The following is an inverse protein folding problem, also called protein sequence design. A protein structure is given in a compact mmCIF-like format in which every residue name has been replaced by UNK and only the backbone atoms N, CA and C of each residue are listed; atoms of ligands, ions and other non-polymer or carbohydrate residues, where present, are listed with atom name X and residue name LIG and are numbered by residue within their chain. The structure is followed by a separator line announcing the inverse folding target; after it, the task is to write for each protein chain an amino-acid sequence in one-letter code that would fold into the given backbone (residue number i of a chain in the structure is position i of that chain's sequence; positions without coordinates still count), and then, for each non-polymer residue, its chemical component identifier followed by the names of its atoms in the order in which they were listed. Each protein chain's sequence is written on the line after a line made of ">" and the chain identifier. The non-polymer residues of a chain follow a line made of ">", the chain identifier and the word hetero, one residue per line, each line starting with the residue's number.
data_IF_295270963113
#
_entry.id   IF_295270963113
#
_cell.length_a   1.000
_cell.length_b   1.000
_cell.length_c   1.000
_cell.angle_alpha   90.00
_cell.angle_beta   90.00
_cell.angle_gamma   90.00
#
_symmetry.space_group_name_H-M   'P 1'
#
loop_
_entity.id
_entity.type
_entity.pdbx_description
1 polymer ?
#
# COMPACT_ATOMS: atom_id res chain seq x y z
N UNK A 1 -12.50 -32.30 18.53
CA UNK A 1 -13.44 -31.13 18.78
C UNK A 1 -13.22 -29.85 18.19
N UNK A 2 -13.50 -29.35 17.27
CA UNK A 2 -13.36 -27.94 16.64
C UNK A 2 -13.27 -27.04 17.72
N UNK A 3 -12.42 -26.47 18.34
CA UNK A 3 -12.09 -25.28 19.57
C UNK A 3 -12.80 -23.96 19.07
N UNK A 4 -13.50 -23.26 20.16
CA UNK A 4 -13.78 -22.10 19.98
C UNK A 4 -12.55 -20.98 19.22
N UNK A 5 -12.61 -19.66 19.07
CA UNK A 5 -11.55 -19.02 18.92
C UNK A 5 -10.77 -18.70 20.79
N UNK A 6 -11.76 -18.49 21.50
CA UNK A 6 -11.43 -17.78 23.38
C UNK A 6 -10.92 -19.48 23.57
N UNK A 7 -11.10 -20.62 23.48
CA UNK A 7 -10.07 -21.68 23.58
C UNK A 7 -9.29 -21.40 22.79
N UNK A 8 -8.65 -21.81 20.98
CA UNK A 8 -7.84 -21.31 21.11
C UNK A 8 -6.20 -20.22 20.98
N UNK A 9 -7.37 -19.21 21.49
CA UNK A 9 -6.13 -18.29 21.65
C UNK A 9 -5.55 -18.21 23.01
N UNK A 10 -6.20 -18.75 24.00
CA UNK A 10 -5.79 -19.00 25.45
C UNK A 10 -4.87 -20.65 25.49
N UNK A 11 -4.95 -21.54 24.44
CA UNK A 11 -4.33 -22.36 24.56
C UNK A 11 -2.84 -22.47 23.82
N UNK A 12 -2.78 -21.51 22.48
CA UNK A 12 -1.99 -21.77 21.54
C UNK A 12 -1.27 -20.44 21.81
N UNK A 13 -1.54 -19.51 22.24
CA UNK A 13 -0.88 -17.92 21.80
C UNK A 13 -0.61 -17.04 23.50
N UNK A 14 0.12 -16.21 23.61
CA UNK A 14 0.17 -15.63 24.58
C UNK A 14 0.12 -13.76 24.23
N UNK A 15 -0.48 -13.50 25.49
CA UNK A 15 -0.34 -11.99 25.09
C UNK A 15 0.91 -11.13 25.08
N UNK A 16 1.34 -10.18 24.78
CA UNK A 16 2.75 -9.39 24.54
C UNK A 16 2.46 -8.56 25.62
N UNK A 17 3.02 -8.04 26.79
CA UNK A 17 2.61 -7.50 27.39
C UNK A 17 3.01 -5.95 27.09
N UNK A 18 4.04 -5.57 26.04
CA UNK A 18 4.58 -4.19 25.87
C UNK A 18 3.27 -4.01 24.79
N UNK A 19 2.72 -4.94 23.88
CA UNK A 19 1.73 -4.34 23.07
C UNK A 19 0.63 -4.67 23.20
N UNK A 20 -0.49 -3.49 23.35
CA UNK A 20 -1.86 -4.12 23.50
C UNK A 20 -2.52 -4.64 21.71
N UNK A 21 -3.11 -6.23 22.45
CA UNK A 21 -4.02 -6.57 21.22
C UNK A 21 -2.77 -7.68 20.36
N UNK A 22 -1.43 -7.46 20.92
CA UNK A 22 -0.35 -8.57 20.25
C UNK A 22 -0.31 -9.81 20.67
N UNK A 23 -0.65 -11.01 20.19
CA UNK A 23 -0.76 -12.28 20.42
C UNK A 23 0.54 -13.10 19.59
N UNK A 24 0.92 -13.67 20.14
CA UNK A 24 2.48 -14.36 19.46
C UNK A 24 2.09 -16.55 20.35
N UNK A 25 2.36 -16.76 19.27
CA UNK A 25 1.78 -18.13 19.38
C UNK A 25 3.02 -18.76 20.69
N UNK A 26 2.87 -19.23 21.48
CA UNK A 26 3.73 -20.05 22.48
C UNK A 26 4.79 -21.36 21.27
N UNK A 27 6.22 -21.11 21.41
CA UNK A 27 6.87 -22.08 20.71
C UNK A 27 6.80 -23.21 21.06
N UNK A 28 6.63 -23.58 22.46
CA UNK A 28 6.37 -25.31 22.61
C UNK A 28 5.28 -25.72 22.47
N UNK A 29 4.24 -24.59 22.07
CA UNK A 29 2.80 -25.18 21.62
C UNK A 29 2.66 -25.53 19.96
N UNK A 30 3.48 -24.83 19.39
CA UNK A 30 3.92 -24.47 17.67
C UNK A 30 3.54 -25.61 16.79
N UNK A 31 3.94 -27.07 17.18
CA UNK A 31 4.27 -28.11 16.41
C UNK A 31 2.28 -28.42 16.68
N UNK A 32 2.07 -28.59 17.79
CA UNK A 32 0.19 -28.75 18.77
C UNK A 32 -0.68 -27.95 17.71
N UNK A 33 -0.32 -26.53 17.22
CA UNK A 33 -1.35 -25.72 17.27
C UNK A 33 -1.32 -26.28 15.51
N UNK A 34 -0.10 -26.75 14.45
CA UNK A 34 -0.39 -26.70 12.99
C UNK A 34 -0.75 -28.31 13.08
N UNK A 35 -0.90 -29.14 13.94
CA UNK A 35 -1.78 -30.62 13.89
C UNK A 35 -2.92 -29.89 14.04
N UNK A 36 -3.32 -29.77 14.85
CA UNK A 36 -4.68 -29.26 14.92
C UNK A 36 -5.44 -28.16 13.96
N UNK A 37 -4.33 -27.15 13.73
CA UNK A 37 -5.12 -26.40 12.55
C UNK A 37 -5.05 -27.43 11.07
N UNK A 38 -4.41 -28.26 10.85
CA UNK A 38 -4.34 -29.62 9.52
C UNK A 38 -5.90 -30.07 10.17
N UNK A 39 -5.90 -30.49 11.23
CA UNK A 39 -7.00 -31.23 11.24
C UNK A 39 -8.07 -30.88 10.69
N UNK A 40 -8.75 -29.70 10.61
CA UNK A 40 -10.45 -28.90 9.65
C UNK A 40 -9.49 -27.82 8.72
N UNK A 41 -8.67 -27.23 8.87
CA UNK A 41 -8.79 -26.39 7.68
C UNK A 41 -7.24 -26.62 6.84
N UNK A 42 -7.55 -26.30 5.10
CA UNK A 42 -6.81 -26.46 4.29
C UNK A 42 -6.24 -25.57 3.92
N UNK A 43 -4.79 -25.64 3.47
CA UNK A 43 -4.15 -24.33 3.04
C UNK A 43 -4.08 -24.05 1.64
N UNK A 44 -4.55 -23.29 0.93
CA UNK A 44 -3.98 -23.55 -0.76
C UNK A 44 -3.30 -22.26 -1.23
N UNK A 45 -2.29 -22.67 -1.98
CA UNK A 45 -1.95 -21.90 -2.60
C UNK A 45 -1.95 -21.60 -4.11
N UNK A 46 -2.25 -22.62 -4.62
CA UNK A 46 -2.00 -23.18 -5.72
C UNK A 46 -3.23 -24.03 -6.00
N UNK A 47 -4.00 -24.21 -7.47
CA UNK A 47 -4.91 -25.14 -8.00
C UNK A 47 -3.85 -26.09 -7.94
N UNK A 48 -2.54 -26.55 -8.23
CA UNK A 48 -1.59 -28.10 -7.66
C UNK A 48 -2.09 -28.64 -6.62
N UNK A 49 -2.34 -27.79 -5.54
CA UNK A 49 -2.61 -28.19 -4.45
C UNK A 49 -3.50 -28.61 -3.95
N UNK A 50 -4.80 -28.71 -4.79
CA UNK A 50 -5.86 -29.64 -5.06
C UNK A 50 -5.69 -30.81 -6.19
N UNK A 51 -4.55 -31.19 -6.93
CA UNK A 51 -4.25 -31.57 -8.09
C UNK A 51 -5.13 -31.04 -9.47
N UNK A 52 -4.98 -29.94 -9.38
CA UNK A 52 -5.46 -29.69 -10.71
C UNK A 52 -4.21 -28.59 -10.78
N UNK A 53 -4.02 -28.61 -12.71
CA UNK A 53 -3.41 -27.68 -13.39
C UNK A 53 -3.01 -26.10 -12.31
N UNK A 54 -2.02 -25.58 -12.24
CA UNK A 54 -1.60 -24.17 -12.47
C UNK A 54 -1.59 -23.32 -13.72
N UNK A 55 -2.32 -24.13 -15.28
CA UNK A 55 -2.23 -23.00 -15.96
C UNK A 55 -3.25 -21.94 -15.97
N UNK A 56 -2.58 -20.55 -16.34
CA UNK A 56 -3.37 -19.81 -16.01
C UNK A 56 -3.20 -18.71 -14.67
N UNK A 57 -2.45 -19.46 -14.00
CA UNK A 57 -2.33 -18.96 -12.43
C UNK A 57 -1.27 -18.52 -12.24
N UNK A 58 -0.57 -19.01 -13.20
CA UNK A 58 1.33 -18.76 -12.84
C UNK A 58 1.22 -16.91 -13.61
N UNK A 59 1.52 -16.54 -12.34
CA UNK A 59 1.71 -14.73 -12.61
C UNK A 59 3.54 -14.54 -13.28
N UNK A 60 3.34 -13.56 -14.24
CA UNK A 60 4.43 -12.91 -14.67
C UNK A 60 5.47 -12.55 -13.42
N UNK A 61 6.67 -12.63 -13.42
CA UNK A 61 7.74 -11.83 -12.25
C UNK A 61 7.09 -10.55 -12.00
N UNK A 62 7.24 -10.02 -10.86
CA UNK A 62 7.31 -8.88 -10.37
C UNK A 62 8.15 -7.64 -10.63
N UNK A 63 7.96 -6.46 -11.18
CA UNK A 63 9.00 -5.63 -11.36
C UNK A 63 9.10 -4.36 -11.07
N UNK A 64 10.36 -4.28 -10.42
CA UNK A 64 10.25 -3.22 -9.45
C UNK A 64 11.71 -2.07 -9.32
N UNK A 65 11.08 -1.23 -9.72
CA UNK A 65 11.94 -0.01 -10.25
C UNK A 65 11.76 1.42 -9.74
N UNK A 66 12.63 1.65 -8.96
CA UNK A 66 13.04 3.05 -7.85
C UNK A 66 13.42 3.94 -8.43
N UNK A 67 13.01 4.86 -8.06
CA UNK A 67 13.15 5.99 -8.91
C UNK A 67 13.88 7.19 -7.54
N UNK A 68 15.51 7.69 -7.50
CA UNK A 68 15.32 8.53 -6.62
C UNK A 68 15.05 10.21 -7.17
N UNK A 69 14.55 10.97 -6.49
CA UNK A 69 13.95 12.12 -6.49
C UNK A 69 15.19 13.10 -5.18
N UNK A 70 15.34 14.16 -6.41
CA UNK A 70 16.34 15.10 -5.22
C UNK A 70 15.36 16.24 -4.52
N UNK A 71 15.82 16.17 -3.70
CA UNK A 71 15.13 17.18 -2.82
C UNK A 71 15.84 18.68 -2.82
N UNK A 72 15.02 19.55 -3.30
CA UNK A 72 16.09 21.00 -2.77
C UNK A 72 16.56 21.49 -1.46
N UNK A 73 17.34 21.21 -0.93
CA UNK A 73 18.00 21.06 0.57
C UNK A 73 18.08 22.86 0.89
N UNK A 74 18.05 23.23 -0.23
CA UNK A 74 18.46 24.98 0.14
C UNK A 74 17.25 25.90 0.77
N UNK A 75 16.29 25.19 0.63
CA UNK A 75 14.50 25.66 1.34
C UNK A 75 14.48 24.93 2.40
N UNK A 76 15.87 23.94 3.40
CA UNK A 76 15.33 23.25 4.81
C UNK A 76 15.17 24.47 5.62
N UNK A 77 13.62 24.94 6.11
CA UNK A 77 12.69 26.09 6.63
C UNK A 77 13.51 26.16 8.05
N UNK A 78 13.17 26.98 8.65
CA UNK A 78 13.87 27.03 10.05
C UNK A 78 12.94 26.77 10.82
N UNK A 79 13.46 26.30 11.77
CA UNK A 79 13.06 25.59 13.26
C UNK A 79 11.80 26.48 13.38
N UNK A 80 10.87 26.09 14.32
CA UNK A 80 9.83 26.70 14.96
C UNK A 80 10.35 28.04 15.59
N UNK A 81 11.72 27.55 16.19
CA UNK A 81 11.94 29.18 16.95
C UNK A 81 13.11 29.80 16.24
N UNK A 82 13.22 29.77 14.66
CA UNK A 82 13.94 30.92 13.93
C UNK A 82 15.16 30.64 13.71
N UNK A 83 15.79 29.48 14.22
CA UNK A 83 17.02 28.97 14.05
C UNK A 83 17.22 28.15 12.55
N UNK A 84 18.14 28.39 11.89
CA UNK A 84 18.23 27.81 10.35
C UNK A 84 19.31 26.52 11.04
N UNK A 85 18.92 26.07 10.44
CA UNK A 85 19.44 24.14 10.12
C UNK A 85 20.77 24.47 9.56
N UNK A 86 21.79 24.38 9.73
CA UNK A 86 22.90 24.53 9.44
C UNK A 86 23.71 23.11 8.62
N UNK A 87 23.06 21.98 9.16
CA UNK A 87 22.91 20.83 8.52
C UNK A 87 21.76 19.76 9.21
N UNK A 88 21.28 18.98 7.94
CA UNK A 88 19.90 18.14 8.38
C UNK A 88 20.57 17.04 8.81
N UNK A 89 20.46 16.47 10.07
CA UNK A 89 20.86 15.08 10.23
C UNK A 89 19.85 14.21 9.57
N UNK A 90 19.74 12.88 9.43
CA UNK A 90 19.31 11.78 8.66
C UNK A 90 17.95 11.51 9.38
N UNK A 91 16.66 12.00 8.94
CA UNK A 91 15.43 12.07 9.95
C UNK A 91 15.19 11.30 10.41
N UNK A 92 15.62 11.54 12.09
CA UNK A 92 15.95 10.55 13.70
C UNK A 92 14.30 10.45 14.36
N UNK A 93 13.32 10.84 13.46
CA UNK A 93 12.14 10.71 14.08
C UNK A 93 10.40 11.08 13.24
N UNK A 94 9.19 10.94 13.85
CA UNK A 94 8.48 10.99 13.25
C UNK A 94 8.40 12.32 12.33
N UNK A 95 8.55 13.23 13.20
CA UNK A 95 8.36 14.79 12.79
C UNK A 95 9.26 15.19 11.75
N UNK A 96 10.81 14.74 11.74
CA UNK A 96 11.52 14.68 10.55
C UNK A 96 11.38 13.69 8.91
N UNK A 97 10.34 12.83 9.59
CA UNK A 97 9.92 11.98 8.09
C UNK A 97 8.93 12.80 7.90
N UNK A 98 7.85 13.31 8.82
CA UNK A 98 6.74 14.22 7.68
C UNK A 98 7.33 15.25 7.17
N UNK A 99 8.58 16.26 7.18
CA UNK A 99 9.28 17.32 7.06
C UNK A 99 9.53 16.87 5.66
N UNK A 100 10.43 15.26 5.71
CA UNK A 100 11.22 15.28 4.19
C UNK A 100 9.55 14.44 3.80
N UNK A 101 8.50 14.16 3.88
CA UNK A 101 7.65 13.78 2.91
C UNK A 101 6.98 14.71 2.09
N UNK A 102 6.63 16.50 3.43
CA UNK A 102 6.03 17.30 2.48
C UNK A 102 6.73 17.57 1.77
N UNK A 103 8.55 18.26 2.09
CA UNK A 103 9.41 18.47 1.15
C UNK A 103 9.89 18.06 -0.41
N UNK A 104 9.68 16.45 -0.13
CA UNK A 104 9.85 16.06 -1.36
C UNK A 104 8.95 15.76 -2.19
N UNK A 105 7.51 16.12 -1.95
CA UNK A 105 6.41 15.84 -2.51
C UNK A 105 6.07 16.50 -4.00
N UNK A 106 7.04 17.71 -4.27
CA UNK A 106 6.85 18.27 -5.99
C UNK A 106 7.99 17.45 -6.53
N UNK A 107 8.97 17.12 -6.15
CA UNK A 107 9.53 16.49 -6.59
C UNK A 107 8.97 14.78 -7.24
N UNK A 108 8.04 13.92 -6.06
CA UNK A 108 7.85 13.05 -6.13
C UNK A 108 6.67 12.82 -7.22
N UNK A 109 5.75 14.34 -6.70
CA UNK A 109 4.96 14.45 -8.27
C UNK A 109 5.90 14.23 -9.87
N UNK A 110 6.10 15.37 -9.99
CA UNK A 110 7.17 15.60 -10.92
C UNK A 110 7.89 14.21 -11.68
N UNK A 111 8.11 13.83 -11.09
CA UNK A 111 9.17 12.37 -11.61
C UNK A 111 7.38 11.28 -11.85
N UNK A 112 6.66 11.22 -11.42
CA UNK A 112 5.35 10.64 -11.60
C UNK A 112 4.71 10.91 -12.73
N UNK A 113 4.72 12.37 -12.93
CA UNK A 113 4.31 13.10 -14.24
C UNK A 113 5.33 12.57 -15.75
N UNK A 114 6.46 12.75 -15.31
CA UNK A 114 7.55 11.79 -16.09
C UNK A 114 7.43 10.76 -16.87
N UNK A 115 7.13 9.61 -15.73
CA UNK A 115 6.77 8.22 -15.79
C UNK A 115 5.55 8.02 -16.79
N UNK A 116 4.13 8.78 -16.21
CA UNK A 116 3.20 8.52 -17.19
C UNK A 116 2.96 9.25 -18.52
N UNK A 117 4.18 10.44 -18.85
CA UNK A 117 4.09 11.35 -19.96
C UNK A 117 5.52 9.74 -20.89
N UNK A 118 5.90 9.37 -20.37
CA UNK A 118 6.36 8.57 -21.07
C UNK A 118 5.92 6.99 -21.53
N UNK A 119 4.58 6.59 -20.48
CA UNK A 119 4.11 5.50 -21.25
C UNK A 119 2.48 5.67 -21.19
N UNK A 120 2.23 6.84 -22.31
CA UNK A 120 0.54 7.14 -21.48
C UNK A 120 -0.33 6.53 -22.82
N UNK A 121 -0.14 4.96 -22.60
CA UNK A 121 -1.11 4.13 -23.32
C UNK A 121 -1.46 3.42 -22.09
N UNK A 122 -0.54 3.15 -21.18
CA UNK A 122 -0.95 2.43 -19.97
C UNK A 122 -1.85 3.21 -19.53
N UNK A 123 -2.88 2.04 -18.31
CA UNK A 123 -3.38 1.88 -16.93
C UNK A 123 -2.37 2.22 -15.90
N UNK A 124 -2.70 3.14 -14.99
CA UNK A 124 -2.15 3.01 -14.08
C UNK A 124 -2.44 2.93 -12.39
N UNK A 125 -2.22 2.55 -11.77
CA UNK A 125 -2.98 2.86 -9.98
C UNK A 125 -1.96 3.91 -9.45
N UNK A 126 -2.27 5.40 -8.99
CA UNK A 126 -1.49 5.87 -8.14
C UNK A 126 -1.30 5.97 -7.01
N UNK A 127 -0.42 5.11 -6.18
CA UNK A 127 -0.86 5.57 -4.14
C UNK A 127 -0.25 6.16 -3.86
N UNK A 128 -1.38 6.94 -2.96
CA UNK A 128 -0.77 7.93 -1.91
C UNK A 128 -0.84 7.40 -0.90
N UNK A 129 -0.34 8.31 0.21
CA UNK A 129 -1.09 8.11 1.93
C UNK A 129 -1.55 9.73 2.17
N UNK A 130 -1.01 10.56 1.45
CA UNK A 130 -1.39 12.19 1.96
C UNK A 130 -2.47 12.81 1.59
N UNK A 131 -3.61 13.14 1.54
CA UNK A 131 -4.49 14.19 0.96
C UNK A 131 -3.77 15.29 -0.02
N UNK A 132 -2.71 15.53 0.42
CA UNK A 132 -1.78 17.17 -0.11
C UNK A 132 -1.54 15.89 -1.34
N UNK A 133 -0.75 15.14 -1.18
CA UNK A 133 -0.03 13.85 -2.51
C UNK A 133 -1.53 13.88 -3.67
N UNK A 134 -2.94 13.42 -3.08
CA UNK A 134 -4.02 13.39 -3.35
C UNK A 134 -4.64 14.50 -4.45
N UNK A 135 -4.44 15.96 -3.85
CA UNK A 135 -4.45 17.17 -4.81
C UNK A 135 -3.75 17.43 -5.72
N UNK A 136 -2.72 17.01 -5.05
CA UNK A 136 -1.41 17.53 -6.89
C UNK A 136 -1.25 16.25 -7.73
N UNK A 137 -1.97 14.70 -7.42
CA UNK A 137 -1.79 14.38 -8.27
C UNK A 137 -2.81 14.49 -9.23
N UNK A 138 -3.76 15.13 -9.07
CA UNK A 138 -5.24 15.49 -9.95
C UNK A 138 -5.13 16.70 -10.50
N UNK A 139 -4.20 17.55 -9.57
CA UNK A 139 -3.49 18.21 -10.80
C UNK A 139 -2.29 18.35 -11.58
N UNK A 140 -1.46 17.32 -11.15
CA UNK A 140 -0.50 17.24 -12.31
C UNK A 140 -0.87 16.15 -13.31
N UNK A 141 -1.99 14.99 -13.26
CA UNK A 141 -2.44 14.21 -14.18
C UNK A 141 -4.05 14.38 -14.53
N UNK A 142 -4.50 15.46 -15.54
CA UNK A 142 -5.46 16.05 -15.50
C UNK A 142 -6.37 14.50 -16.15
N UNK A 143 -7.54 14.41 -15.33
CA UNK A 143 -8.34 12.96 -15.90
C UNK A 143 -7.93 12.02 -15.22
N UNK A 144 -7.22 12.20 -14.36
CA UNK A 144 -6.96 10.92 -13.53
C UNK A 144 -8.37 11.08 -12.09
N UNK A 145 -8.99 9.71 -12.09
CA UNK A 145 -10.01 10.00 -11.09
C UNK A 145 -9.59 9.17 -9.45
N UNK A 146 -9.70 10.39 -8.23
CA UNK A 146 -9.40 9.46 -7.31
C UNK A 146 -10.91 9.25 -6.61
N UNK A 147 -10.20 7.81 -5.60
CA UNK A 147 -10.77 7.22 -4.50
C UNK A 147 -10.41 7.73 -3.26
N UNK A 148 -11.48 8.17 -2.40
CA UNK A 148 -10.75 8.36 -1.57
C UNK A 148 -11.75 8.04 0.10
N UNK A 149 -11.57 8.01 0.85
CA UNK A 149 -12.33 7.05 2.09
C UNK A 149 -13.62 8.40 2.36
N UNK A 150 -13.55 9.48 2.32
CA UNK A 150 -14.58 10.48 2.89
C UNK A 150 -16.01 11.04 1.53
N UNK A 151 -15.59 9.97 0.57
CA UNK A 151 -16.29 10.18 -0.56
C UNK A 151 -17.73 9.11 -0.41
N UNK A 152 -18.54 9.27 -1.10
CA UNK A 152 -20.15 8.78 -1.09
C UNK A 152 -19.40 7.57 -1.80
N UNK A 153 -20.17 6.54 -0.90
CA UNK A 153 -19.74 4.55 -1.41
C UNK A 153 -20.23 4.05 -2.65
N UNK A 154 -21.30 4.83 -3.38
CA UNK A 154 -21.87 4.55 -4.43
C UNK A 154 -20.85 5.05 -5.58
N UNK A 155 -20.23 6.31 -5.62
CA UNK A 155 -19.35 6.79 -6.29
C UNK A 155 -17.91 6.11 -6.30
N UNK A 156 -17.57 6.18 -5.10
CA UNK A 156 -16.61 5.67 -4.89
C UNK A 156 -16.62 4.04 -5.51
N UNK A 157 -17.22 3.33 -5.45
CA UNK A 157 -17.57 1.78 -5.99
C UNK A 157 -17.73 2.07 -7.94
N UNK A 158 -18.68 2.60 -7.87
CA UNK A 158 -18.86 3.06 -9.39
C UNK A 158 -17.37 3.48 -10.10
N UNK A 159 -16.42 4.48 -9.45
CA UNK A 159 -14.98 4.33 -10.03
C UNK A 159 -14.24 3.45 -10.13
N UNK A 160 -14.10 2.75 -8.99
CA UNK A 160 -13.37 1.25 -9.08
C UNK A 160 -13.93 0.43 -9.95
N UNK A 161 -15.30 0.23 -10.86
CA UNK A 161 -15.60 -0.67 -11.22
C UNK A 161 -15.32 0.01 -12.90
N UNK A 162 -16.03 1.42 -13.30
CA UNK A 162 -15.59 1.84 -14.44
C UNK A 162 -13.62 2.01 -14.73
N UNK A 163 -13.05 2.18 -13.56
CA UNK A 163 -11.70 1.93 -13.91
C UNK A 163 -11.34 -0.04 -14.07
N UNK A 164 -11.85 -0.88 -13.59
CA UNK A 164 -11.13 -1.95 -13.92
C UNK A 164 -12.28 -2.21 -15.24
N UNK A 165 -12.71 -1.64 -15.93
CA UNK A 165 -13.23 -1.95 -16.97
C UNK A 165 -12.49 -0.99 -18.20
N UNK A 166 -11.30 -0.19 -17.37
CA UNK A 166 -10.83 0.50 -18.68
C UNK A 166 -11.07 2.08 -19.05
N UNK A 167 -12.02 2.46 -18.74
CA UNK A 167 -12.93 3.27 -18.59
C UNK A 167 -11.94 5.00 -18.86
N UNK A 168 -11.45 5.03 -17.85
CA UNK A 168 -9.84 6.30 -17.96
C UNK A 168 -8.91 5.10 -17.25
N UNK A 169 -7.88 5.81 -17.31
CA UNK A 169 -6.42 4.89 -17.28
C UNK A 169 -5.43 5.77 -16.09
N UNK A 170 -6.16 6.67 -15.30
CA UNK A 170 -5.35 6.99 -14.17
C UNK A 170 -5.99 6.50 -12.80
N UNK A 171 -6.33 5.96 -12.16
CA UNK A 171 -6.76 5.94 -10.40
C UNK A 171 -6.24 6.30 -9.41
N UNK A 172 -6.10 7.25 -8.47
CA UNK A 172 -5.66 7.84 -7.66
C UNK A 172 -6.06 7.25 -6.56
N UNK A 173 -5.19 6.63 -5.28
CA UNK A 173 -6.59 6.17 -4.25
C UNK A 173 -4.78 5.71 -3.30
N UNK A 174 -5.32 5.55 -1.48
CA UNK A 174 -4.62 5.04 -0.51
C UNK A 174 -4.93 3.21 -0.52
N UNK A 175 -3.87 2.24 -0.63
CA UNK A 175 -3.87 1.19 -0.92
C UNK A 175 -5.21 0.78 0.77
N UNK A 176 -4.89 1.34 1.53
CA UNK A 176 -5.84 0.82 2.53
C UNK A 176 -7.45 1.15 1.93
N UNK A 177 -7.64 1.89 0.79
CA UNK A 177 -8.78 1.90 0.17
C UNK A 177 -9.42 1.19 -1.13
N UNK A 178 -8.29 0.86 -1.70
CA UNK A 178 -8.57 0.08 -2.49
C UNK A 178 -7.43 -0.76 -3.23
N UNK A 179 -6.51 -1.12 -2.06
CA UNK A 179 -5.36 -2.00 -2.31
C UNK A 179 -5.44 -3.29 -2.01
N UNK A 180 -7.28 -3.94 -1.47
CA UNK A 180 -7.76 -5.19 -1.90
C UNK A 180 -9.09 -5.17 -1.95
N UNK A 181 -9.13 -6.68 -2.60
CA UNK A 181 -10.68 -7.00 -2.91
C UNK A 181 -11.45 -6.24 -4.20
N UNK A 182 -10.16 -5.58 -5.15
CA UNK A 182 -10.22 -4.67 -6.52
C UNK A 182 -9.51 -5.89 -7.59
N UNK A 183 -10.37 -6.18 -8.70
CA UNK A 183 -9.41 -6.43 -9.65
C UNK A 183 -9.35 -5.80 -11.11
N UNK A 184 -8.42 -5.34 -10.82
CA UNK A 184 -7.87 -4.16 -11.90
C UNK A 184 -6.75 -5.19 -12.72
N UNK A 185 -6.19 -6.15 -12.83
CA UNK A 185 -5.69 -6.86 -13.48
C UNK A 185 -6.22 -7.01 -15.37
N UNK A 186 -7.14 -6.77 -15.47
CA UNK A 186 -7.43 -6.85 -16.82
C UNK A 186 -7.11 -5.80 -17.68
N UNK A 187 -6.97 -4.71 -17.39
CA UNK A 187 -6.83 -3.59 -17.65
C UNK A 187 -5.47 -2.61 -17.15
N UNK A 188 -5.18 -2.77 -15.96
CA UNK A 188 -4.32 -2.52 -15.19
C UNK A 188 -3.31 -3.33 -14.40
N UNK A 189 -1.86 -3.46 -14.84
CA UNK A 189 -0.91 -4.15 -14.37
C UNK A 189 0.40 -3.07 -14.11
N UNK A 190 0.10 -2.07 -13.91
CA UNK A 190 1.05 -0.91 -13.40
C UNK A 190 1.10 0.07 -12.08
N UNK A 191 1.74 -0.05 -11.31
CA UNK A 191 0.85 0.83 -9.98
C UNK A 191 2.54 1.71 -10.13
N UNK A 192 2.25 2.88 -9.43
CA UNK A 192 3.50 3.96 -9.32
C UNK A 192 2.74 4.51 -7.63
N UNK A 193 4.06 4.02 -6.32
CA UNK A 193 3.90 4.51 -5.39
C UNK A 193 4.59 5.94 -4.80
N UNK A 194 3.69 6.93 -5.33
CA UNK A 194 3.52 8.15 -5.21
C UNK A 194 4.33 8.67 -3.82
N UNK A 195 3.72 8.13 -3.00
CA UNK A 195 3.68 8.61 -1.37
C UNK A 195 3.55 6.90 -0.61
N UNK A 196 4.80 6.98 -0.51
CA UNK A 196 5.07 5.25 1.03
C UNK A 196 4.68 5.89 2.55
N UNK A 197 4.23 5.20 3.46
CA UNK A 197 4.07 5.10 4.63
C UNK A 197 4.83 4.48 5.29
N UNK A 198 5.30 4.21 6.39
CA UNK A 198 6.20 4.00 7.37
C UNK A 198 5.46 2.20 7.86
#
# INVERSE_FOLDING_TARGET
>A
GIMDSGQALTRFFQRDSTQANNLTLYPHKEKEFWIWLNSWAIFLQRPSDLGFSDEGYDLPPLQVFYHEVKTDLANAGNEKDGQGMLFRDAAIGLQSAATEKRDSRPARIAKMAEILAADPDSHYILWHHQESERHDIARAVPGSVAVYGAQDLDQREQAVIDFSNGKFKHLSAKPSVAGSGCNFQRHCHKAIFVGIDY
#
